data_IF_258628892651
#
_entry.id   IF_258628892651
#
_cell.length_a   1.000
_cell.length_b   1.000
_cell.length_c   1.000
_cell.angle_alpha   90.00
_cell.angle_beta   90.00
_cell.angle_gamma   90.00
#
_symmetry.space_group_name_H-M   'P 1'
#
loop_
_entity.id
_entity.type
_entity.pdbx_description
1 polymer ?
2 non-polymer ?
3 non-polymer ?
4 non-polymer ?
5 water ?
#
# COMPACT_ATOMS: atom_id res chain seq x y z
N UNK A 2 -3.89 10.43 15.97
CA UNK A 2 -4.75 9.56 15.11
C UNK A 2 -3.94 9.10 13.89
N UNK A 3 -4.66 8.59 12.88
CA UNK A 3 -4.10 8.25 11.58
C UNK A 3 -4.66 9.25 10.57
N UNK A 4 -3.82 9.66 9.61
CA UNK A 4 -4.32 10.53 8.56
C UNK A 4 -4.11 9.87 7.21
N UNK A 5 -5.08 10.12 6.32
CA UNK A 5 -5.11 9.61 4.96
C UNK A 5 -3.91 10.18 4.21
N UNK A 6 -3.36 9.40 3.27
CA UNK A 6 -2.25 9.86 2.45
C UNK A 6 -2.74 10.45 1.13
N UNK A 7 -1.99 11.45 0.66
CA UNK A 7 -2.22 12.09 -0.62
C UNK A 7 -1.08 11.74 -1.57
N UNK A 8 -1.22 12.17 -2.83
CA UNK A 8 -0.18 12.02 -3.84
C UNK A 8 1.15 12.59 -3.35
N UNK A 9 1.09 13.65 -2.54
CA UNK A 9 2.29 14.34 -2.07
C UNK A 9 3.04 13.47 -1.06
N UNK A 10 2.28 12.90 -0.11
CA UNK A 10 2.79 11.93 0.84
C UNK A 10 3.44 10.77 0.10
N UNK A 11 2.74 10.26 -0.92
CA UNK A 11 3.22 9.10 -1.65
C UNK A 11 4.58 9.42 -2.28
N UNK A 12 4.68 10.64 -2.82
CA UNK A 12 5.86 11.15 -3.51
C UNK A 12 7.04 11.15 -2.54
N UNK A 13 6.83 11.71 -1.34
CA UNK A 13 7.86 11.79 -0.32
C UNK A 13 8.29 10.38 0.09
N UNK A 14 7.31 9.51 0.35
CA UNK A 14 7.61 8.16 0.81
C UNK A 14 8.42 7.42 -0.23
N UNK A 15 8.13 7.68 -1.51
CA UNK A 15 8.87 7.04 -2.59
C UNK A 15 10.34 7.43 -2.47
N UNK A 16 10.58 8.71 -2.16
CA UNK A 16 11.93 9.24 -2.08
C UNK A 16 12.66 8.61 -0.90
N UNK A 17 11.99 8.58 0.26
CA UNK A 17 12.57 8.05 1.48
C UNK A 17 12.93 6.57 1.30
N UNK A 18 12.05 5.80 0.66
CA UNK A 18 12.27 4.36 0.52
C UNK A 18 13.36 4.08 -0.52
N UNK A 19 13.41 4.91 -1.57
CA UNK A 19 14.38 4.73 -2.65
C UNK A 19 15.78 4.88 -2.06
N UNK A 20 15.93 5.89 -1.20
CA UNK A 20 17.17 6.10 -0.49
C UNK A 20 17.46 4.91 0.43
N UNK A 21 16.56 4.65 1.38
CA UNK A 21 16.82 3.71 2.46
C UNK A 21 16.98 2.26 1.97
N UNK A 22 16.45 1.94 0.79
CA UNK A 22 16.55 0.57 0.30
C UNK A 22 17.59 0.43 -0.80
N UNK A 23 18.12 1.57 -1.29
CA UNK A 23 19.05 1.62 -2.42
C UNK A 23 18.41 0.99 -3.65
N UNK A 24 17.33 1.61 -4.12
CA UNK A 24 16.61 1.09 -5.27
C UNK A 24 17.39 1.49 -6.52
N UNK A 25 17.78 0.53 -7.38
CA UNK A 25 18.38 0.87 -8.68
C UNK A 25 17.48 1.84 -9.44
N UNK A 26 18.09 2.66 -10.31
CA UNK A 26 17.40 3.75 -10.99
C UNK A 26 16.40 3.23 -12.02
N UNK A 27 16.64 2.02 -12.54
CA UNK A 27 15.73 1.45 -13.53
C UNK A 27 14.36 1.21 -12.88
N UNK A 28 14.37 0.95 -11.56
CA UNK A 28 13.16 0.68 -10.79
C UNK A 28 12.40 1.97 -10.49
N UNK A 29 13.14 3.04 -10.14
CA UNK A 29 12.58 4.33 -9.77
C UNK A 29 11.66 4.85 -10.88
N UNK A 30 12.11 4.75 -12.13
CA UNK A 30 11.30 5.20 -13.25
C UNK A 30 9.97 4.46 -13.26
N UNK A 31 10.04 3.13 -13.14
CA UNK A 31 8.84 2.32 -13.10
C UNK A 31 7.94 2.76 -11.94
N UNK A 32 8.54 2.95 -10.75
CA UNK A 32 7.78 3.30 -9.57
C UNK A 32 7.13 4.67 -9.73
N UNK A 33 7.83 5.61 -10.37
CA UNK A 33 7.27 6.92 -10.64
C UNK A 33 5.96 6.78 -11.41
N UNK A 34 5.87 5.73 -12.24
CA UNK A 34 4.74 5.52 -13.13
C UNK A 34 3.75 4.54 -12.53
N UNK A 35 3.96 4.15 -11.27
CA UNK A 35 3.09 3.21 -10.56
C UNK A 35 3.05 1.87 -11.28
N UNK A 36 4.21 1.44 -11.79
CA UNK A 36 4.40 0.14 -12.42
C UNK A 36 5.28 -0.72 -11.52
N UNK A 37 4.77 -1.90 -11.13
CA UNK A 37 5.41 -2.67 -10.08
C UNK A 37 5.70 -4.10 -10.52
N UNK A 38 6.95 -4.42 -10.93
CA UNK A 38 7.36 -5.80 -11.16
C UNK A 38 7.24 -6.65 -9.90
N UNK A 39 6.87 -7.92 -10.09
CA UNK A 39 6.67 -8.87 -9.01
C UNK A 39 8.00 -9.47 -8.56
N UNK A 40 8.91 -8.66 -8.02
CA UNK A 40 10.15 -9.21 -7.49
C UNK A 40 10.43 -8.66 -6.09
N UNK A 41 11.50 -9.18 -5.47
CA UNK A 41 11.86 -8.87 -4.09
C UNK A 41 12.12 -7.38 -3.91
N UNK A 42 12.83 -6.76 -4.86
CA UNK A 42 13.11 -5.33 -4.80
C UNK A 42 11.80 -4.55 -4.64
N UNK A 43 10.85 -4.83 -5.53
CA UNK A 43 9.56 -4.14 -5.57
C UNK A 43 8.75 -4.46 -4.31
N UNK A 44 8.76 -5.72 -3.89
CA UNK A 44 7.92 -6.15 -2.79
C UNK A 44 8.37 -5.45 -1.51
N UNK A 45 9.69 -5.29 -1.36
CA UNK A 45 10.17 -4.61 -0.18
C UNK A 45 9.88 -3.12 -0.33
N UNK A 46 9.83 -2.64 -1.57
CA UNK A 46 9.47 -1.25 -1.79
C UNK A 46 8.03 -1.00 -1.31
N UNK A 47 7.10 -1.88 -1.71
CA UNK A 47 5.70 -1.74 -1.35
C UNK A 47 5.56 -1.77 0.17
N UNK A 48 6.24 -2.74 0.81
CA UNK A 48 6.21 -2.84 2.26
C UNK A 48 6.60 -1.51 2.90
N UNK A 49 7.73 -0.95 2.46
CA UNK A 49 8.22 0.31 2.98
C UNK A 49 7.17 1.41 2.85
N UNK A 50 6.56 1.56 1.66
CA UNK A 50 5.56 2.59 1.43
C UNK A 50 4.34 2.36 2.32
N UNK A 51 3.84 1.12 2.37
CA UNK A 51 2.72 0.80 3.25
C UNK A 51 3.06 1.09 4.72
N UNK A 52 4.29 0.79 5.15
CA UNK A 52 4.70 1.08 6.51
C UNK A 52 4.50 2.57 6.77
N UNK A 53 5.01 3.40 5.85
CA UNK A 53 5.03 4.84 6.03
C UNK A 53 3.62 5.42 6.02
N UNK A 54 2.74 4.82 5.22
CA UNK A 54 1.36 5.25 5.12
C UNK A 54 0.55 4.72 6.30
N UNK A 55 1.17 3.83 7.09
CA UNK A 55 0.54 3.16 8.21
C UNK A 55 -0.61 2.27 7.74
N UNK A 56 -0.41 1.61 6.59
CA UNK A 56 -1.40 0.69 6.07
C UNK A 56 -1.00 -0.75 6.40
N UNK A 57 0.28 -0.95 6.75
CA UNK A 57 0.80 -2.28 6.98
C UNK A 57 1.87 -2.23 8.06
N UNK A 58 1.82 -3.22 8.96
CA UNK A 58 2.81 -3.37 10.02
C UNK A 58 3.41 -4.77 9.92
N UNK A 59 4.73 -4.87 10.15
CA UNK A 59 5.48 -6.09 9.88
C UNK A 59 5.08 -7.23 10.81
N UNK A 60 4.48 -6.91 11.96
CA UNK A 60 4.02 -7.94 12.88
C UNK A 60 2.51 -8.16 12.75
N UNK A 61 1.72 -7.08 12.79
CA UNK A 61 0.27 -7.20 12.82
C UNK A 61 -0.31 -7.44 11.42
N UNK A 62 0.48 -7.16 10.37
CA UNK A 62 0.02 -7.34 8.99
C UNK A 62 -0.77 -6.15 8.47
N UNK A 63 -1.65 -6.32 7.45
CA UNK A 63 -2.43 -5.20 6.93
C UNK A 63 -3.22 -4.59 8.09
N UNK A 64 -3.34 -3.25 8.12
CA UNK A 64 -4.02 -2.52 9.19
C UNK A 64 -5.38 -2.04 8.68
N UNK A 65 -6.43 -2.75 9.07
CA UNK A 65 -7.71 -2.71 8.39
C UNK A 65 -8.41 -1.37 8.58
N UNK A 66 -8.44 -0.88 9.82
CA UNK A 66 -9.07 0.41 10.10
C UNK A 66 -8.48 1.48 9.19
N UNK A 67 -7.14 1.54 9.15
CA UNK A 67 -6.48 2.59 8.38
C UNK A 67 -6.75 2.39 6.89
N UNK A 68 -6.71 1.13 6.44
CA UNK A 68 -6.94 0.84 5.03
C UNK A 68 -8.31 1.36 4.63
N UNK A 69 -9.30 1.13 5.51
CA UNK A 69 -10.68 1.50 5.22
C UNK A 69 -10.78 3.02 5.14
N UNK A 70 -10.22 3.72 6.13
CA UNK A 70 -10.09 5.16 6.05
C UNK A 70 -9.49 5.58 4.70
N UNK A 71 -8.48 4.85 4.22
CA UNK A 71 -7.71 5.25 3.05
C UNK A 71 -8.47 4.92 1.76
N UNK A 72 -9.05 3.72 1.70
CA UNK A 72 -9.69 3.23 0.48
C UNK A 72 -11.12 3.73 0.36
N UNK A 73 -11.78 4.00 1.50
CA UNK A 73 -13.19 4.35 1.47
C UNK A 73 -13.41 5.50 0.50
N UNK A 74 -12.61 6.56 0.66
CA UNK A 74 -12.84 7.86 0.03
C UNK A 74 -14.33 8.19 0.13
N UNK A 75 -14.88 8.18 1.35
CA UNK A 75 -16.25 8.63 1.58
C UNK A 75 -17.32 7.57 1.29
N UNK A 76 -17.02 6.64 0.37
CA UNK A 76 -17.86 5.47 0.10
C UNK A 76 -18.20 4.78 1.42
N UNK A 77 -19.20 3.88 1.40
CA UNK A 77 -19.68 3.28 2.63
C UNK A 77 -18.61 2.38 3.25
N UNK A 78 -18.23 2.74 4.48
CA UNK A 78 -17.21 2.07 5.28
C UNK A 78 -17.38 0.55 5.24
N UNK A 79 -18.57 0.06 5.62
CA UNK A 79 -18.79 -1.35 5.91
C UNK A 79 -18.57 -2.23 4.67
N UNK A 80 -19.01 -1.77 3.49
CA UNK A 80 -18.79 -2.54 2.27
C UNK A 80 -17.29 -2.58 1.95
N UNK A 81 -16.57 -1.51 2.31
CA UNK A 81 -15.14 -1.42 2.07
C UNK A 81 -14.43 -2.37 3.03
N UNK A 82 -14.89 -2.39 4.29
CA UNK A 82 -14.32 -3.28 5.29
C UNK A 82 -14.41 -4.73 4.83
N UNK A 83 -15.57 -5.08 4.25
CA UNK A 83 -15.87 -6.42 3.75
C UNK A 83 -14.89 -6.78 2.63
N UNK A 84 -14.59 -5.79 1.78
CA UNK A 84 -13.68 -6.00 0.67
C UNK A 84 -12.26 -6.19 1.19
N UNK A 85 -11.86 -5.32 2.12
CA UNK A 85 -10.51 -5.31 2.66
C UNK A 85 -10.26 -6.65 3.33
N UNK A 86 -11.23 -7.11 4.13
CA UNK A 86 -11.04 -8.33 4.92
C UNK A 86 -10.84 -9.53 4.00
N UNK A 87 -11.37 -9.47 2.78
CA UNK A 87 -11.19 -10.56 1.82
C UNK A 87 -9.72 -10.67 1.41
N UNK A 88 -8.94 -9.62 1.69
CA UNK A 88 -7.56 -9.48 1.26
C UNK A 88 -6.57 -9.76 2.39
N UNK A 89 -7.08 -9.87 3.62
CA UNK A 89 -6.25 -10.09 4.79
C UNK A 89 -5.96 -11.58 4.89
N UNK A 90 -4.73 -11.93 5.30
CA UNK A 90 -4.25 -13.29 5.44
C UNK A 90 -3.06 -13.29 6.40
N UNK A 91 -2.57 -14.47 6.77
CA UNK A 91 -1.46 -14.58 7.70
C UNK A 91 -0.13 -14.48 6.93
N UNK A 92 0.97 -14.32 7.67
CA UNK A 92 2.30 -14.25 7.09
C UNK A 92 2.82 -15.67 6.84
N UNK A 93 2.26 -16.32 5.82
CA UNK A 93 2.37 -17.76 5.64
C UNK A 93 3.81 -18.18 5.32
N UNK A 94 4.56 -17.34 4.61
CA UNK A 94 5.92 -17.71 4.25
C UNK A 94 6.95 -16.91 5.05
N UNK A 95 6.53 -16.34 6.19
CA UNK A 95 7.43 -15.63 7.10
C UNK A 95 8.27 -14.59 6.35
N UNK A 96 7.64 -13.85 5.44
CA UNK A 96 8.33 -12.82 4.67
C UNK A 96 7.44 -11.59 4.57
N UNK A 97 7.73 -10.59 5.40
CA UNK A 97 6.83 -9.47 5.56
C UNK A 97 6.68 -8.73 4.23
N UNK A 98 7.74 -8.76 3.40
CA UNK A 98 7.71 -8.11 2.10
C UNK A 98 6.70 -8.81 1.19
N UNK A 99 6.72 -10.15 1.18
CA UNK A 99 5.73 -10.96 0.46
C UNK A 99 4.32 -10.68 0.97
N UNK A 100 4.17 -10.60 2.29
CA UNK A 100 2.90 -10.35 2.94
C UNK A 100 2.28 -9.04 2.44
N UNK A 101 3.03 -7.93 2.53
CA UNK A 101 2.54 -6.63 2.08
C UNK A 101 2.14 -6.68 0.61
N UNK A 102 3.00 -7.28 -0.22
CA UNK A 102 2.79 -7.28 -1.65
C UNK A 102 1.57 -8.12 -2.02
N UNK A 103 1.35 -9.21 -1.29
CA UNK A 103 0.20 -10.06 -1.53
C UNK A 103 -1.09 -9.29 -1.29
N UNK A 104 -1.13 -8.45 -0.25
CA UNK A 104 -2.29 -7.62 0.01
C UNK A 104 -2.50 -6.55 -1.06
N UNK A 105 -1.40 -5.89 -1.44
CA UNK A 105 -1.43 -4.91 -2.52
C UNK A 105 -2.06 -5.53 -3.76
N UNK A 106 -1.63 -6.75 -4.08
CA UNK A 106 -2.08 -7.47 -5.27
C UNK A 106 -3.58 -7.73 -5.18
N UNK A 107 -4.04 -8.10 -3.98
CA UNK A 107 -5.44 -8.41 -3.76
C UNK A 107 -6.28 -7.14 -3.94
N UNK A 108 -5.84 -6.02 -3.33
CA UNK A 108 -6.47 -4.72 -3.51
C UNK A 108 -6.61 -4.39 -5.00
N UNK A 109 -5.55 -4.65 -5.77
CA UNK A 109 -5.60 -4.42 -7.20
C UNK A 109 -6.76 -5.21 -7.80
N UNK A 110 -6.78 -6.53 -7.55
CA UNK A 110 -7.80 -7.42 -8.10
C UNK A 110 -9.19 -6.89 -7.75
N UNK A 111 -9.40 -6.47 -6.50
CA UNK A 111 -10.71 -6.06 -6.02
C UNK A 111 -10.97 -4.59 -6.32
N UNK A 112 -10.18 -4.02 -7.23
CA UNK A 112 -10.34 -2.65 -7.71
C UNK A 112 -10.44 -1.65 -6.55
N UNK A 113 -9.50 -1.74 -5.59
CA UNK A 113 -9.39 -0.84 -4.46
C UNK A 113 -8.12 0.00 -4.59
N UNK A 114 -8.29 1.32 -4.66
CA UNK A 114 -7.20 2.22 -5.00
C UNK A 114 -6.82 3.09 -3.81
N UNK A 115 -5.51 3.17 -3.53
CA UNK A 115 -5.05 3.90 -2.37
C UNK A 115 -5.14 5.40 -2.63
N UNK A 116 -4.79 5.80 -3.86
CA UNK A 116 -4.85 7.20 -4.25
C UNK A 116 -5.88 7.32 -5.37
N UNK A 117 -6.98 8.01 -5.07
CA UNK A 117 -8.06 8.29 -6.00
C UNK A 117 -8.25 9.80 -6.10
N UNK A 118 -8.81 10.26 -7.23
CA UNK A 118 -9.20 11.65 -7.39
C UNK A 118 -10.41 11.92 -6.50
N UNK A 119 -10.62 13.18 -6.14
CA UNK A 119 -11.67 13.53 -5.19
C UNK A 119 -12.34 14.85 -5.60
N UNK A 120 -13.68 14.83 -5.68
CA UNK A 120 -14.47 15.98 -6.10
C UNK A 120 -15.15 16.58 -4.87
N UNK A 121 -14.94 17.89 -4.63
CA UNK A 121 -15.42 18.58 -3.44
C UNK A 121 -16.35 19.74 -3.82
N UNK A 122 -17.40 19.97 -3.02
CA UNK A 122 -18.26 21.13 -3.20
C UNK A 122 -17.72 22.30 -2.36
X LIG B 1 -7.18 -13.51 10.87
X LIG B 1 -10.08 -13.77 10.56
X LIG B 1 -8.28 -15.55 9.04
X LIG B 1 -9.92 -16.63 11.23
X LIG B 1 -7.02 -16.38 11.54
X LIG B 1 -8.81 -14.60 13.06
X LIG B 1 -8.78 -11.51 10.17
X LIG B 1 -6.54 -13.70 8.35
X LIG B 1 -4.98 -14.73 11.53
X LIG B 1 -7.12 -12.66 13.35
X LIG B 1 -10.09 -14.04 7.95
X LIG B 1 -6.34 -17.30 9.20
X LIG B 1 -8.33 -18.57 12.03
X LIG B 1 -10.62 -16.40 13.73
X LIG B 1 -12.12 -15.42 10.49
X LIG B 1 -9.96 -17.55 8.79
X LIG B 1 -6.90 -16.03 14.14
X LIG B 1 -10.93 -13.04 12.91
X LIG C 1 -2.71 2.30 -5.47
X LIG C 1 -3.17 1.25 -4.94
X LIG C 1 -3.41 3.13 -6.09
X LIG C 1 -1.19 2.57 -5.35
X LIG C 1 -0.60 3.63 -6.04
X LIG C 1 0.76 3.86 -5.94
X LIG C 1 1.56 3.06 -5.15
X LIG C 1 0.99 2.01 -4.46
X LIG C 1 -0.38 1.76 -4.56
X LIG D 1 10.40 13.21 -8.62
X LIG D 1 11.07 12.35 -9.69
X LIG D 1 11.24 13.19 -7.36
X LIG D 1 9.01 12.67 -8.32
X LIG D 1 10.27 14.65 -9.13
#
# INVERSE_FOLDING_TARGET
MEFTVSTTEDLQRYRTECVSSLNIPADYVEKFKKWEFPEDDTTMCYIKCVFNKMQLFDDTEGPLVDNLVHQLAHGRDAEEVRTEVLKCVDKNTDNNACHWAFRGFKCFQKNNLSLIKASIKKD
TBR TA1 TA2 TA3 TA4 TA5 TA6 BR1 BR2 BR3 BR4 BR5 BR6 BR7 BR8 BR9 BRA BRB BRC
BEZ C O1 O2 C1 C2 C3 C4 C5 C6
PO4 P O1 O2 O3 O4
#
